data_IF_123618129560
#
_entry.id   IF_123618129560
#
_cell.length_a   1.000
_cell.length_b   1.000
_cell.length_c   1.000
_cell.angle_alpha   90.00
_cell.angle_beta   90.00
_cell.angle_gamma   90.00
#
_symmetry.space_group_name_H-M   'P 1'
#
loop_
_entity.id
_entity.type
_entity.pdbx_description
1 polymer ?
#
# COMPACT_ATOMS: atom_id res chain seq x y z
N UNK A 1 -36.32 34.22 36.08
CA UNK A 1 -34.79 33.66 36.00
C UNK A 1 -34.42 33.68 35.39
N UNK A 2 -33.61 34.58 34.59
CA UNK A 2 -31.69 34.92 34.77
C UNK A 2 -31.12 33.55 34.43
N UNK A 3 -30.95 33.45 32.58
CA UNK A 3 -29.62 32.77 32.29
C UNK A 3 -28.98 31.97 33.21
N UNK A 4 -28.78 30.76 32.22
CA UNK A 4 -27.70 30.16 32.00
C UNK A 4 -27.41 29.34 31.29
N UNK A 5 -26.55 29.26 29.90
CA UNK A 5 -26.01 28.71 28.09
C UNK A 5 -25.95 27.38 28.94
N UNK A 6 -26.35 26.45 27.96
CA UNK A 6 -26.31 25.07 27.97
C UNK A 6 -24.70 24.95 26.88
N UNK A 7 -24.01 24.66 27.00
CA UNK A 7 -22.99 24.76 26.72
C UNK A 7 -22.69 23.51 25.68
N UNK A 8 -22.49 24.38 24.42
CA UNK A 8 -22.66 23.51 23.08
C UNK A 8 -20.79 22.84 23.14
N UNK A 9 -21.14 21.58 23.56
CA UNK A 9 -20.16 20.57 23.56
C UNK A 9 -19.23 19.85 22.14
N UNK A 10 -18.19 20.82 21.59
CA UNK A 10 -17.60 20.47 20.01
C UNK A 10 -17.25 19.16 20.58
N UNK A 11 -17.60 18.46 19.67
CA UNK A 11 -16.83 17.19 19.25
C UNK A 11 -15.56 17.14 18.66
N UNK A 12 -14.70 17.39 18.58
CA UNK A 12 -13.28 17.34 18.13
C UNK A 12 -12.87 15.33 18.23
N UNK A 13 -13.52 14.46 18.09
CA UNK A 13 -12.97 13.59 17.65
C UNK A 13 -11.83 13.78 16.56
N UNK A 14 -10.28 13.84 17.41
CA UNK A 14 -8.78 13.66 16.89
C UNK A 14 -9.50 12.59 15.68
N UNK A 15 -9.70 12.23 14.77
CA UNK A 15 -9.06 11.16 14.15
C UNK A 15 -7.91 11.19 13.08
N UNK A 16 -7.23 10.84 14.15
CA UNK A 16 -5.35 10.79 13.80
C UNK A 16 -5.48 9.59 12.71
N UNK A 17 -5.64 9.70 11.47
CA UNK A 17 -5.46 9.12 10.50
C UNK A 17 -4.00 9.17 10.81
N UNK A 18 -3.49 7.39 11.46
CA UNK A 18 -2.53 6.69 11.23
C UNK A 18 -1.77 6.62 10.25
N UNK A 19 -1.13 7.54 9.44
CA UNK A 19 -0.19 8.29 8.78
C UNK A 19 0.63 6.15 8.68
N UNK A 20 0.79 5.62 7.87
CA UNK A 20 1.42 4.41 8.35
C UNK A 20 3.06 4.76 8.22
N UNK A 21 3.93 4.70 9.07
CA UNK A 21 5.35 4.67 9.03
C UNK A 21 5.86 4.27 7.94
N UNK A 22 6.32 5.01 6.80
CA UNK A 22 7.20 4.20 5.90
C UNK A 22 8.49 3.54 6.23
N UNK A 23 8.82 2.05 5.94
CA UNK A 23 9.80 1.92 6.28
C UNK A 23 11.25 2.13 5.75
N UNK A 24 12.08 1.89 6.83
CA UNK A 24 13.53 2.67 6.43
C UNK A 24 14.16 2.24 5.08
N UNK A 25 14.62 3.21 4.69
CA UNK A 25 15.14 3.54 3.42
C UNK A 25 14.02 3.23 1.75
N UNK A 26 12.56 3.14 2.20
CA UNK A 26 11.80 3.14 1.55
C UNK A 26 11.42 4.61 1.24
N UNK A 27 10.94 4.95 -0.14
CA UNK A 27 10.07 6.24 -0.47
C UNK A 27 8.91 6.14 -0.57
N UNK A 28 8.38 7.19 -0.66
CA UNK A 28 6.97 6.69 -1.66
C UNK A 28 7.18 6.69 -3.22
N UNK A 29 8.02 7.28 -3.73
CA UNK A 29 9.01 7.04 -5.23
C UNK A 29 9.34 5.88 -5.46
N UNK A 30 9.70 4.87 -4.58
CA UNK A 30 9.71 3.47 -4.44
C UNK A 30 8.58 2.39 -4.46
N UNK A 31 7.48 3.18 -3.56
CA UNK A 31 6.06 2.50 -3.92
C UNK A 31 5.62 2.49 -4.83
N UNK A 32 6.10 3.47 -5.31
CA UNK A 32 4.94 3.99 -6.83
C UNK A 32 5.63 3.39 -8.20
N UNK A 33 7.08 3.45 -8.03
CA UNK A 33 7.50 2.85 -9.25
C UNK A 33 7.70 0.87 -9.08
N UNK A 34 7.28 0.57 -7.48
CA UNK A 34 6.46 -0.97 -7.58
C UNK A 34 5.46 -1.35 -8.00
N UNK A 35 4.63 -0.18 -7.92
CA UNK A 35 3.26 -0.31 -7.98
C UNK A 35 2.86 -0.50 -9.73
N UNK A 36 3.76 0.70 -10.21
CA UNK A 36 3.76 0.93 -11.59
C UNK A 36 4.31 -0.81 -12.30
N UNK A 37 5.40 -1.16 -11.94
CA UNK A 37 6.04 -2.54 -12.05
C UNK A 37 4.70 -3.41 -12.20
N UNK A 38 4.39 -3.63 -11.34
CA UNK A 38 2.74 -4.48 -11.08
C UNK A 38 2.24 -4.71 -11.98
N UNK A 39 1.85 -3.11 -12.11
CA UNK A 39 0.37 -3.11 -13.21
C UNK A 39 0.79 -3.49 -14.72
N UNK A 40 2.40 -3.60 -14.91
CA UNK A 40 2.67 -3.71 -15.77
C UNK A 40 3.08 -5.07 -16.51
N UNK A 41 2.78 -6.03 -15.26
CA UNK A 41 2.91 -7.35 -15.08
C UNK A 41 1.47 -8.06 -14.67
N UNK A 42 0.25 -7.18 -15.12
CA UNK A 42 -1.11 -7.21 -14.72
C UNK A 42 -1.28 -7.59 -13.19
N UNK A 43 -0.67 -6.63 -12.44
CA UNK A 43 -1.07 -6.47 -10.96
C UNK A 43 -0.85 -7.97 -9.88
N UNK A 44 -0.38 -8.78 -10.83
CA UNK A 44 -0.17 -10.65 -10.16
C UNK A 44 1.14 -10.83 -10.48
N UNK A 45 1.93 -10.87 -9.33
CA UNK A 45 2.84 -11.72 -9.59
C UNK A 45 2.87 -13.21 -8.73
N UNK A 46 2.56 -14.24 -9.72
CA UNK A 46 2.18 -15.33 -9.54
C UNK A 46 3.53 -16.42 -9.93
N UNK A 47 4.75 -15.46 -10.47
CA UNK A 47 5.59 -16.59 -10.87
C UNK A 47 7.04 -16.30 -10.61
N UNK A 48 7.72 -16.89 -10.61
CA UNK A 48 9.24 -16.50 -10.15
C UNK A 48 9.86 -15.46 -12.08
N UNK A 49 8.62 -15.99 -12.90
CA UNK A 49 9.42 -15.01 -14.17
C UNK A 49 8.72 -13.56 -13.93
N UNK A 50 7.69 -13.33 -13.92
CA UNK A 50 7.34 -11.87 -13.28
C UNK A 50 7.99 -11.10 -12.08
N UNK A 51 8.36 -12.03 -10.92
CA UNK A 51 8.69 -11.42 -9.99
C UNK A 51 10.42 -11.09 -10.09
N UNK A 52 11.26 -11.77 -11.17
CA UNK A 52 12.39 -11.52 -11.55
C UNK A 52 11.99 -9.82 -12.90
N UNK A 53 10.55 -10.60 -13.12
CA UNK A 53 10.58 -8.88 -14.17
C UNK A 53 10.38 -7.26 -13.56
N UNK A 54 9.76 -8.35 -12.18
CA UNK A 54 9.46 -6.58 -11.42
C UNK A 54 10.65 -5.76 -10.80
N UNK A 55 11.91 -7.05 -10.25
CA UNK A 55 13.04 -6.61 -9.59
C UNK A 55 13.64 -6.16 -10.64
N UNK A 56 13.94 -6.54 -12.19
CA UNK A 56 14.52 -6.01 -13.56
C UNK A 56 14.31 -4.31 -13.46
N UNK A 57 12.66 -4.39 -13.33
CA UNK A 57 12.40 -2.94 -13.94
C UNK A 57 12.37 -2.05 -12.93
N UNK A 58 12.39 -2.19 -11.15
CA UNK A 58 12.97 -1.43 -10.40
C UNK A 58 14.20 -1.42 -9.71
N UNK A 59 14.83 -2.29 -10.29
CA UNK A 59 16.41 -2.49 -9.61
C UNK A 59 16.32 -2.73 -8.14
N UNK A 60 15.78 -2.78 -7.41
CA UNK A 60 15.48 -2.97 -5.67
C UNK A 60 16.18 -4.55 -5.29
N UNK A 61 16.50 -4.31 -4.07
CA UNK A 61 16.68 -5.77 -4.01
C UNK A 61 15.62 -6.39 -3.24
N UNK A 62 15.91 -7.22 -2.94
CA UNK A 62 15.30 -8.80 -2.45
C UNK A 62 14.80 -7.70 -0.75
N UNK A 63 15.88 -7.13 -0.22
CA UNK A 63 15.48 -7.15 1.08
C UNK A 63 14.56 -5.86 1.10
N UNK A 64 14.95 -4.91 -0.11
CA UNK A 64 13.63 -3.74 -0.16
C UNK A 64 12.48 -3.76 -1.35
N UNK A 65 12.34 -5.09 -1.72
CA UNK A 65 10.91 -5.45 -2.26
C UNK A 65 9.83 -6.16 -0.74
N UNK A 66 11.00 -6.94 0.29
CA UNK A 66 10.64 -7.29 1.02
C UNK A 66 9.95 -6.53 1.81
N UNK A 67 10.23 -5.30 2.37
CA UNK A 67 10.26 -3.99 2.96
C UNK A 67 8.80 -3.28 2.16
N UNK A 68 9.22 -3.57 1.10
CA UNK A 68 7.78 -2.53 0.15
C UNK A 68 6.48 -3.89 -0.17
N UNK A 69 6.65 -5.08 -0.03
CA UNK A 69 5.31 -5.59 -0.12
C UNK A 69 4.81 -5.80 1.58
N UNK A 70 5.94 -5.85 2.24
CA UNK A 70 5.43 -5.80 3.76
C UNK A 70 4.46 -4.84 4.28
N UNK A 71 5.05 -3.51 3.60
CA UNK A 71 3.80 -2.27 3.85
C UNK A 71 3.11 -2.30 3.17
N UNK A 72 3.07 -2.46 2.09
CA UNK A 72 1.65 -2.24 1.11
C UNK A 72 0.64 -3.63 1.64
N UNK A 73 1.03 -4.52 2.02
CA UNK A 73 0.18 -5.70 2.79
C UNK A 73 -0.28 -4.87 4.15
N UNK A 74 0.36 -4.54 4.85
CA UNK A 74 -0.16 -3.87 5.85
C UNK A 74 -1.23 -2.65 5.93
N UNK A 75 -1.03 -1.90 4.77
CA UNK A 75 -1.62 -0.57 4.35
C UNK A 75 -3.03 -0.97 3.91
N UNK A 76 -2.85 -2.48 3.23
CA UNK A 76 -4.60 -2.92 2.67
C UNK A 76 -4.25 -2.90 1.39
N UNK A 77 -3.12 -2.50 0.72
CA UNK A 77 -3.06 -2.27 -0.69
C UNK A 77 -2.75 -3.28 -1.75
N UNK A 78 -2.02 -4.45 -0.78
CA UNK A 78 -1.97 -6.04 -1.80
C UNK A 78 -2.10 -7.08 -0.63
N UNK A 79 -2.57 -8.16 -1.38
CA UNK A 79 -2.73 -9.22 -0.70
C UNK A 79 -2.51 -10.49 -1.22
N UNK A 80 -2.00 -11.43 -0.41
CA UNK A 80 -2.17 -12.67 -1.13
C UNK A 80 -2.67 -13.59 -2.12
N UNK A 81 -2.30 -13.70 -3.10
CA UNK A 81 -3.21 -13.90 -3.92
C UNK A 81 -3.92 -15.87 -3.78
N UNK A 82 -4.36 -16.29 -3.21
CA UNK A 82 -4.63 -17.70 -2.70
C UNK A 82 -4.75 -18.91 -3.57
N UNK A 83 -5.48 -18.09 -4.57
CA UNK A 83 -5.74 -18.93 -6.40
C UNK A 83 -4.37 -19.21 -7.09
N UNK A 84 -3.20 -17.82 -7.29
CA UNK A 84 -2.32 -18.14 -8.18
C UNK A 84 -1.18 -18.20 -7.60
N UNK A 85 -1.42 -18.59 -5.87
CA UNK A 85 0.08 -18.88 -4.74
C UNK A 85 1.15 -17.48 -5.24
N UNK A 86 0.47 -16.42 -5.38
CA UNK A 86 1.68 -14.66 -5.31
C UNK A 86 1.06 -13.78 -4.77
N UNK A 87 1.43 -12.83 -5.03
CA UNK A 87 0.92 -11.59 -4.48
C UNK A 87 -0.04 -10.83 -5.45
N UNK A 88 -0.95 -9.46 -5.05
CA UNK A 88 -1.82 -9.42 -5.81
C UNK A 88 -1.61 -7.78 -5.24
N UNK A 89 -1.98 -6.96 -5.91
CA UNK A 89 -2.46 -5.34 -6.23
C UNK A 89 -3.68 -5.21 -6.03
N UNK A 90 -4.04 -3.94 -4.96
CA UNK A 90 -5.74 -3.91 -4.65
C UNK A 90 -6.08 -2.51 -5.54
N UNK A 91 -5.16 -2.21 -6.11
CA UNK A 91 -5.58 -0.69 -6.94
C UNK A 91 -6.45 -1.14 -8.06
N UNK A 92 -8.00 -1.21 -7.70
CA UNK A 92 -9.10 -1.04 -8.36
C UNK A 92 -8.72 -0.45 -9.67
N UNK A 93 -8.56 0.92 -10.17
CA UNK A 93 -8.36 1.57 -10.83
C UNK A 93 -7.51 1.33 -11.51
N UNK A 94 -5.95 1.11 -11.36
CA UNK A 94 -5.28 0.70 -12.27
C UNK A 94 -5.49 -0.68 -12.85
N UNK A 95 -5.90 -1.36 -12.03
CA UNK A 95 -6.17 -3.24 -11.74
C UNK A 95 -7.20 -4.09 -12.75
N UNK A 96 -8.50 -3.07 -12.61
CA UNK A 96 -9.23 -3.33 -13.11
C UNK A 96 -10.30 -2.90 -14.04
N UNK A 97 -9.18 -2.43 -15.30
CA UNK A 97 -9.27 -1.86 -16.70
C UNK A 97 -10.45 -3.07 -17.64
#
# INVERSE_FOLDING_TARGET
MKFRSAVLAVLLTSGAALAQEMPDGVTQADLDAFQAAMITQGCVIDSEDKAVAVEDATGFSEDQLSAIVGFLMEAGQMEMNAEAAGIRLLDVDACEG
#
